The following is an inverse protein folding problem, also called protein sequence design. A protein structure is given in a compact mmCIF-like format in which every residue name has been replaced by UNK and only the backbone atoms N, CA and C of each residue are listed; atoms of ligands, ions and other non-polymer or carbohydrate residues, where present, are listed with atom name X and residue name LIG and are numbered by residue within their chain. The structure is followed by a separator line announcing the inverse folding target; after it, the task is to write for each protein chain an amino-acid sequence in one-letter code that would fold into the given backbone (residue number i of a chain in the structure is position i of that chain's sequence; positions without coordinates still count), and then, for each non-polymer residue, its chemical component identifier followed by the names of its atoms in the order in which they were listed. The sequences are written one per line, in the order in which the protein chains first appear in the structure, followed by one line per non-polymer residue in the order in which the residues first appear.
data_IF_620143555554
#
_entry.id   IF_620143555554
#
_cell.length_a   1.000
_cell.length_b   1.000
_cell.length_c   1.000
_cell.angle_alpha   90.00
_cell.angle_beta   90.00
_cell.angle_gamma   90.00
#
_symmetry.space_group_name_H-M   'P 1'
#
loop_
_entity.id
_entity.type
_entity.pdbx_description
1 polymer ?
#
# COMPACT_ATOMS: atom_id res chain seq x y z
N UNK A 1 18.23 48.83 42.72
CA UNK A 1 16.36 49.17 43.00
C UNK A 1 15.97 47.79 42.62
N UNK A 2 16.17 46.92 43.76
CA UNK A 2 15.11 46.47 44.44
C UNK A 2 13.31 46.59 43.69
N UNK A 3 12.89 45.21 43.44
CA UNK A 3 13.37 43.98 43.95
C UNK A 3 12.31 43.10 43.26
N UNK A 4 11.35 41.91 43.20
CA UNK A 4 11.61 40.97 44.66
C UNK A 4 10.33 39.94 44.56
N UNK A 5 10.50 38.58 44.18
CA UNK A 5 9.22 37.46 45.10
C UNK A 5 8.73 37.33 44.43
N UNK A 6 8.10 35.63 44.07
CA UNK A 6 8.70 34.51 44.58
C UNK A 6 8.08 33.61 43.91
N UNK A 7 8.47 31.87 44.58
CA UNK A 7 7.91 30.81 43.57
C UNK A 7 6.56 30.30 44.75
N UNK A 8 5.71 29.71 44.11
CA UNK A 8 4.29 29.33 44.46
C UNK A 8 4.43 27.36 45.27
N UNK A 9 4.46 26.98 46.41
CA UNK A 9 4.45 26.00 46.74
C UNK A 9 3.25 24.82 46.18
N UNK A 10 3.76 23.77 46.27
CA UNK A 10 3.12 22.24 47.06
C UNK A 10 1.66 22.71 47.25
N UNK A 11 0.99 20.99 46.19
CA UNK A 11 0.04 20.63 46.97
C UNK A 11 -0.42 19.52 46.09
N UNK A 12 0.68 18.41 47.39
CA UNK A 12 -0.24 16.63 46.98
C UNK A 12 -1.26 16.47 47.82
N UNK A 13 -2.07 15.83 46.80
CA UNK A 13 -2.68 15.31 47.62
C UNK A 13 -2.91 13.64 47.33
N UNK A 14 -2.77 13.13 48.52
CA UNK A 14 -3.11 11.80 48.96
C UNK A 14 -3.84 11.55 49.44
N UNK A 15 -4.81 10.57 48.25
CA UNK A 15 -6.38 9.70 48.88
C UNK A 15 -5.78 8.60 48.98
N UNK A 16 -5.65 7.99 49.83
CA UNK A 16 -5.62 6.49 50.43
C UNK A 16 -7.33 6.09 49.98
N UNK A 17 -7.89 5.07 49.29
CA UNK A 17 -9.11 3.95 49.14
C UNK A 17 -8.29 2.92 49.67
N UNK A 18 -9.77 2.64 50.59
CA UNK A 18 -9.50 1.17 51.12
C UNK A 18 -9.35 -0.64 49.99
N UNK A 19 -8.45 -1.26 50.61
CA UNK A 19 -9.11 -2.66 50.29
C UNK A 19 -10.45 -3.19 50.69
N UNK A 20 -11.40 -3.14 50.04
CA UNK A 20 -12.38 -4.37 50.09
C UNK A 20 -11.95 -6.00 49.75
N UNK A 21 -11.42 -6.58 50.77
CA UNK A 21 -11.32 -8.06 50.19
C UNK A 21 -12.51 -8.64 49.87
N UNK A 22 -13.28 -9.14 49.02
CA UNK A 22 -14.12 -9.83 48.99
C UNK A 22 -13.92 -11.26 48.55
N UNK A 23 -13.76 -12.18 49.56
CA UNK A 23 -13.95 -13.51 49.25
C UNK A 23 -14.93 -14.22 48.52
N UNK A 24 -14.90 -14.60 47.65
CA UNK A 24 -16.35 -15.55 47.32
C UNK A 24 -16.11 -17.01 46.99
N UNK A 25 -16.69 -17.87 46.92
CA UNK A 25 -17.18 -19.34 47.57
C UNK A 25 -16.58 -20.13 46.31
N UNK A 26 -15.67 -20.95 46.10
CA UNK A 26 -15.47 -22.22 44.71
C UNK A 26 -16.78 -22.46 44.77
N UNK A 27 -17.24 -22.27 43.74
CA UNK A 27 -18.18 -23.49 43.30
C UNK A 27 -18.24 -24.09 41.88
N UNK A 28 -17.82 -25.29 42.21
CA UNK A 28 -17.47 -25.70 40.38
C UNK A 28 -18.98 -26.24 40.16
N UNK A 29 -18.75 -26.13 38.73
CA UNK A 29 -19.80 -25.79 37.86
C UNK A 29 -19.21 -26.34 36.66
N UNK A 30 -18.61 -27.70 36.11
CA UNK A 30 -18.26 -28.12 34.97
C UNK A 30 -19.15 -27.48 33.78
N UNK A 31 -18.44 -26.25 33.43
CA UNK A 31 -18.85 -25.60 32.65
C UNK A 31 -18.50 -26.64 31.08
N UNK A 32 -19.70 -26.91 30.25
CA UNK A 32 -19.75 -27.96 29.17
C UNK A 32 -18.72 -27.22 27.96
N UNK A 33 -17.40 -27.89 28.05
CA UNK A 33 -16.42 -27.53 26.77
C UNK A 33 -17.64 -26.93 25.66
N UNK A 34 -18.45 -25.89 25.24
CA UNK A 34 -18.78 -25.86 24.50
C UNK A 34 -17.94 -25.56 23.02
N UNK A 35 -18.01 -26.88 22.00
CA UNK A 35 -17.44 -26.62 21.17
C UNK A 35 -18.40 -25.46 20.70
N UNK A 36 -17.68 -24.31 20.43
CA UNK A 36 -17.70 -22.80 19.83
C UNK A 36 -16.54 -22.80 18.62
N UNK A 37 -16.90 -22.93 17.88
CA UNK A 37 -15.77 -22.89 16.27
C UNK A 37 -16.21 -21.44 15.83
N UNK A 38 -16.03 -20.01 16.61
CA UNK A 38 -15.82 -18.88 16.63
C UNK A 38 -14.37 -18.37 15.78
N UNK A 39 -14.34 -17.85 14.37
CA UNK A 39 -12.74 -18.07 13.71
C UNK A 39 -12.25 -16.62 13.70
N UNK A 40 -12.31 -16.49 14.89
CA UNK A 40 -11.31 -15.30 15.37
C UNK A 40 -9.85 -15.33 16.11
N UNK A 41 -9.51 -16.49 15.53
CA UNK A 41 -7.63 -17.02 15.11
C UNK A 41 -7.71 -17.23 16.86
N UNK A 42 -6.08 -17.06 17.08
CA UNK A 42 -5.41 -16.70 18.46
C UNK A 42 -5.48 -15.79 18.66
N UNK A 43 -6.02 -15.68 19.99
CA UNK A 43 -6.26 -14.48 20.71
C UNK A 43 -4.73 -13.15 20.50
N UNK A 44 -3.88 -13.17 19.87
CA UNK A 44 -2.86 -12.91 20.02
C UNK A 44 -1.94 -12.84 18.90
N UNK A 45 -1.12 -11.84 18.24
CA UNK A 45 -0.07 -12.22 17.19
C UNK A 45 -0.67 -11.62 16.14
N UNK A 46 -0.10 -12.32 14.82
CA UNK A 46 -0.62 -11.64 13.57
C UNK A 46 -1.28 -12.85 13.26
N UNK A 47 -2.76 -12.36 11.91
CA UNK A 47 -3.51 -13.74 11.84
C UNK A 47 -2.67 -14.10 10.38
N UNK A 48 -3.51 -14.97 9.87
CA UNK A 48 -3.87 -15.25 8.42
C UNK A 48 -4.99 -15.04 7.92
N UNK A 49 -5.52 -14.71 6.68
CA UNK A 49 -6.88 -15.31 5.95
C UNK A 49 -7.40 -16.17 6.56
N UNK A 50 -6.86 -17.37 6.90
CA UNK A 50 -7.56 -18.11 7.72
C UNK A 50 -7.77 -18.57 9.06
N UNK A 51 -7.45 -17.35 9.65
CA UNK A 51 -7.44 -17.15 11.15
C UNK A 51 -8.82 -16.56 10.78
N UNK A 52 -8.93 -15.15 10.05
CA UNK A 52 -10.04 -14.39 10.09
C UNK A 52 -10.63 -14.44 8.69
N UNK A 53 -11.44 -15.29 8.67
CA UNK A 53 -12.18 -15.82 7.38
C UNK A 53 -13.18 -14.50 7.18
N UNK A 54 -13.43 -14.61 5.46
CA UNK A 54 -14.57 -13.39 5.06
C UNK A 54 -15.83 -14.00 6.04
N UNK A 55 -16.41 -12.69 6.31
CA UNK A 55 -17.76 -12.78 6.99
C UNK A 55 -17.60 -12.28 8.32
N UNK A 56 -16.54 -12.56 8.91
CA UNK A 56 -16.28 -12.66 10.31
C UNK A 56 -16.38 -10.93 10.26
N UNK A 57 -16.35 -10.92 11.98
CA UNK A 57 -16.79 -9.24 12.08
C UNK A 57 -15.46 -9.29 12.71
N UNK A 58 -14.46 -8.31 12.76
CA UNK A 58 -13.49 -7.53 13.36
C UNK A 58 -13.78 -7.31 14.51
N UNK A 59 -14.46 -6.47 14.70
CA UNK A 59 -15.40 -5.97 15.92
C UNK A 59 -15.69 -6.83 17.43
N UNK A 60 -15.84 -8.60 16.97
CA UNK A 60 -15.68 -9.38 18.00
C UNK A 60 -15.08 -10.43 18.01
N UNK A 61 -13.89 -10.31 16.62
CA UNK A 61 -12.67 -11.17 17.05
C UNK A 61 -11.36 -10.24 17.41
N UNK A 62 -12.13 -8.70 18.11
CA UNK A 62 -10.94 -7.50 18.56
C UNK A 62 -9.90 -7.16 17.08
N UNK A 63 -9.68 -7.46 16.07
CA UNK A 63 -9.06 -7.90 14.70
C UNK A 63 -8.51 -6.34 14.43
N UNK A 64 -9.16 -5.37 14.78
CA UNK A 64 -8.54 -3.92 14.64
C UNK A 64 -7.19 -3.60 15.03
N UNK A 65 -6.43 -3.18 13.78
CA UNK A 65 -4.72 -2.88 14.46
C UNK A 65 -3.86 -4.24 14.58
N UNK A 66 -4.49 -5.65 14.25
CA UNK A 66 -3.45 -6.69 14.04
C UNK A 66 -3.53 -7.02 12.14
N UNK A 67 -2.33 -7.44 12.69
CA UNK A 67 -1.89 -7.62 11.02
C UNK A 67 -2.60 -9.14 10.56
N UNK A 68 -2.85 -9.18 9.40
CA UNK A 68 -3.71 -9.75 8.64
C UNK A 68 -2.40 -10.11 7.93
N UNK A 69 -2.01 -11.75 7.01
CA UNK A 69 -1.18 -11.84 6.39
C UNK A 69 -1.93 -12.91 5.32
N UNK A 70 -1.05 -12.97 3.90
CA UNK A 70 -1.83 -13.67 3.03
C UNK A 70 -0.43 -14.26 1.61
N UNK A 71 -0.16 -15.15 1.13
CA UNK A 71 0.76 -15.44 0.55
C UNK A 71 2.38 -14.41 0.35
N UNK A 72 3.01 -14.23 1.80
CA UNK A 72 3.70 -13.40 1.54
C UNK A 72 3.47 -12.23 2.16
N UNK A 73 2.57 -11.24 1.78
CA UNK A 73 2.19 -10.30 2.04
C UNK A 73 1.38 -9.84 3.49
N UNK A 74 1.19 -8.87 3.90
CA UNK A 74 0.64 -8.74 5.04
C UNK A 74 -0.15 -6.86 4.54
N UNK A 75 -1.48 -6.94 5.83
CA UNK A 75 -2.09 -5.57 5.97
C UNK A 75 -2.30 -5.49 7.81
N UNK A 76 -2.18 -4.05 7.89
CA UNK A 76 -3.12 -4.35 9.16
C UNK A 76 -4.58 -3.71 9.15
N UNK A 77 -5.27 -4.90 9.99
CA UNK A 77 -6.52 -4.73 9.71
C UNK A 77 -7.42 -3.38 10.19
N UNK A 78 -7.91 -2.51 9.37
CA UNK A 78 -8.38 -0.99 9.39
C UNK A 78 -9.64 -0.91 10.16
N UNK A 79 -10.23 0.24 10.39
CA UNK A 79 -11.19 0.48 11.22
C UNK A 79 -12.51 -0.05 10.26
N UNK A 80 -13.78 0.09 10.66
CA UNK A 80 -14.87 -0.21 9.95
C UNK A 80 -15.23 0.44 9.04
N UNK A 81 -15.50 0.30 7.71
CA UNK A 81 -15.60 1.35 6.70
C UNK A 81 -14.14 1.99 5.95
N UNK A 82 -13.49 0.85 6.01
CA UNK A 82 -11.59 1.32 5.45
C UNK A 82 -11.44 -0.03 4.51
N UNK A 83 -10.70 -0.20 3.83
CA UNK A 83 -10.16 -0.50 2.63
C UNK A 83 -8.30 -0.63 2.87
N UNK A 84 -7.67 -1.28 2.59
CA UNK A 84 -6.44 -1.36 2.86
C UNK A 84 -5.85 -2.46 1.62
N UNK A 85 -4.86 -1.73 0.80
CA UNK A 85 -4.19 -2.50 -0.29
C UNK A 85 -3.00 -2.67 -0.54
N UNK A 86 -2.06 -3.61 -0.37
CA UNK A 86 -1.30 -3.62 -0.58
C UNK A 86 -0.75 -4.24 -1.96
N UNK A 87 0.35 -3.69 -2.69
CA UNK A 87 1.01 -4.31 -3.55
C UNK A 87 1.94 -4.05 -4.02
N UNK A 88 3.13 -5.29 -4.10
CA UNK A 88 5.00 -5.58 -4.19
C UNK A 88 4.77 -5.50 -5.50
N UNK A 89 5.83 -4.99 -6.05
CA UNK A 89 6.72 -5.21 -7.19
C UNK A 89 7.77 -6.11 -7.27
N UNK A 90 7.39 -6.88 -7.73
CA UNK A 90 8.68 -8.43 -7.32
C UNK A 90 9.92 -8.23 -8.66
N UNK A 91 10.79 -8.99 -8.56
CA UNK A 91 12.03 -9.20 -9.14
C UNK A 91 11.65 -10.07 -10.31
N UNK A 92 10.99 -11.13 -10.01
CA UNK A 92 10.65 -12.29 -11.03
C UNK A 92 9.08 -12.27 -11.71
N UNK A 93 8.62 -11.25 -11.01
CA UNK A 93 6.74 -10.94 -11.49
C UNK A 93 6.23 -11.76 -10.71
N UNK A 94 6.49 -12.17 -9.51
CA UNK A 94 5.45 -13.48 -8.63
C UNK A 94 4.43 -11.59 -8.53
N UNK A 95 3.13 -12.27 -8.38
CA UNK A 95 2.05 -11.31 -7.50
C UNK A 95 2.00 -11.53 -6.41
N UNK A 96 2.69 -9.89 -5.57
CA UNK A 96 2.76 -10.05 -4.11
C UNK A 96 1.65 -9.13 -3.22
N UNK A 97 0.67 -9.54 -3.15
CA UNK A 97 -0.41 -8.70 -2.75
C UNK A 97 -2.36 -8.60 -2.54
N UNK A 98 -2.30 -7.76 -1.96
CA UNK A 98 -3.95 -8.24 -1.60
C UNK A 98 -4.77 -7.41 -0.77
N UNK A 99 -5.96 -7.42 -1.45
CA UNK A 99 -6.96 -6.22 -0.29
C UNK A 99 -7.39 -6.68 0.57
N UNK A 100 -7.38 -6.01 1.71
CA UNK A 100 -8.40 -6.04 3.20
C UNK A 100 -9.74 -5.09 3.21
N UNK A 101 -11.03 -4.99 3.04
CA UNK A 101 -12.31 -4.45 3.36
C UNK A 101 -12.56 -4.58 4.62
N UNK A 102 -13.40 -4.03 5.53
CA UNK A 102 -13.72 -3.95 6.53
C UNK A 102 -15.00 -3.31 5.90
N UNK A 103 -16.26 -3.79 6.00
CA UNK A 103 -17.42 -3.06 6.10
C UNK A 103 -17.80 -2.24 7.01
N UNK A 104 -18.61 -1.26 6.99
CA UNK A 104 -18.84 -0.77 8.09
C UNK A 104 -19.97 -1.02 9.61
N UNK A 105 -20.39 -2.65 9.04
CA UNK A 105 -21.01 -2.90 10.10
C UNK A 105 -19.58 -4.00 10.83
N UNK A 106 -18.08 -3.65 10.42
CA UNK A 106 -17.25 -5.01 10.76
C UNK A 106 -17.19 -6.01 10.27
N UNK A 107 -17.79 -6.52 9.34
CA UNK A 107 -17.42 -7.65 8.23
C UNK A 107 -16.11 -7.69 7.29
N UNK A 108 -15.52 -8.43 7.85
CA UNK A 108 -14.32 -8.46 6.95
C UNK A 108 -14.48 -9.11 4.87
N UNK A 109 -13.88 -9.20 4.24
CA UNK A 109 -13.70 -9.22 3.60
C UNK A 109 -12.54 -8.95 2.62
N UNK A 110 -12.39 -10.41 1.43
CA UNK A 110 -10.47 -9.95 1.14
C UNK A 110 -10.60 -10.22 -0.37
N UNK A 111 -10.01 -9.15 -1.12
CA UNK A 111 -9.46 -9.51 -2.87
C UNK A 111 -8.43 -9.94 -2.66
N UNK A 112 -8.13 -11.37 -3.15
CA UNK A 112 -7.10 -12.30 -2.59
C UNK A 112 -6.75 -12.34 -4.76
N UNK A 113 -7.13 -11.37 -6.13
CA UNK A 113 -6.81 -11.60 -7.47
C UNK A 113 -5.52 -11.21 -7.46
N UNK A 114 -4.27 -11.16 -6.67
CA UNK A 114 -3.38 -11.24 -6.83
C UNK A 114 -2.86 -12.56 -7.42
N UNK A 115 -3.37 -13.81 -7.31
CA UNK A 115 -3.51 -14.88 -8.22
C UNK A 115 -4.27 -14.86 -9.44
N UNK A 116 -5.28 -14.35 -9.43
CA UNK A 116 -6.08 -14.31 -10.93
C UNK A 116 -5.98 -13.79 -12.02
N UNK A 117 -6.08 -14.03 -13.20
CA UNK A 117 -5.73 -13.83 -14.62
C UNK A 117 -6.38 -12.60 -14.78
N UNK A 118 -5.74 -11.56 -15.31
CA UNK A 118 -6.80 -10.33 -15.39
C UNK A 118 -7.95 -11.23 -16.24
N UNK A 119 -8.85 -10.06 -16.23
CA UNK A 119 -10.21 -10.46 -17.21
C UNK A 119 -9.71 -10.03 -18.83
N UNK A 120 -9.79 -10.99 -19.18
CA UNK A 120 -9.44 -11.14 -20.89
C UNK A 120 -9.67 -12.30 -21.84
N UNK A 121 -11.05 -13.00 -22.17
CA UNK A 121 -10.96 -14.17 -22.76
C UNK A 121 -10.06 -14.74 -23.24
N UNK A 122 -10.28 -15.79 -22.18
CA UNK A 122 -9.75 -17.58 -22.36
C UNK A 122 -9.54 -17.95 -23.80
N UNK A 123 -8.01 -17.95 -24.15
CA UNK A 123 -7.74 -18.74 -25.15
C UNK A 123 -6.73 -19.39 -24.54
N UNK A 124 -7.06 -20.67 -24.98
CA UNK A 124 -5.39 -21.73 -24.50
C UNK A 124 -4.05 -21.38 -24.46
N UNK A 125 -3.29 -21.95 -23.64
CA UNK A 125 -1.98 -21.55 -23.41
C UNK A 125 -1.21 -21.29 -25.10
N UNK A 126 -0.63 -20.29 -25.31
CA UNK A 126 0.13 -19.99 -26.59
C UNK A 126 1.54 -19.84 -26.12
N UNK A 127 2.78 -20.61 -26.79
CA UNK A 127 3.99 -20.26 -26.27
C UNK A 127 3.92 -19.25 -25.93
N UNK A 128 5.60 -18.86 -25.08
CA UNK A 128 5.56 -17.36 -24.16
C UNK A 128 5.21 -16.66 -25.57
N UNK A 129 4.21 -15.85 -25.81
CA UNK A 129 4.06 -14.88 -26.81
C UNK A 129 5.48 -13.42 -26.98
N UNK A 130 5.82 -13.02 -27.45
CA UNK A 130 6.54 -12.16 -27.19
C UNK A 130 5.57 -10.79 -27.09
N UNK A 131 6.08 -10.45 -25.79
CA UNK A 131 5.56 -9.08 -25.22
C UNK A 131 4.93 -7.95 -26.19
N UNK A 132 3.47 -8.27 -25.99
CA UNK A 132 2.98 -7.23 -26.91
C UNK A 132 3.94 -5.72 -26.11
N UNK A 133 3.36 -4.89 -27.59
CA UNK A 133 4.31 -3.57 -27.59
C UNK A 133 2.93 -2.47 -26.39
N UNK A 134 4.07 -1.49 -25.84
CA UNK A 134 2.84 -1.15 -24.63
C UNK A 134 1.51 -0.49 -25.62
N UNK A 135 1.58 0.16 -26.83
CA UNK A 135 0.81 0.92 -27.36
C UNK A 135 -0.40 0.44 -28.33
N UNK A 136 -0.05 -0.76 -28.53
CA UNK A 136 -0.64 -2.17 -29.14
C UNK A 136 -1.89 -3.13 -27.90
N UNK A 137 -1.19 -2.73 -26.35
CA UNK A 137 -1.79 -4.08 -25.35
C UNK A 137 -2.64 -2.58 -24.59
N UNK A 138 -3.94 -3.44 -24.69
CA UNK A 138 -5.28 -2.71 -23.99
C UNK A 138 -5.62 -3.25 -22.60
N UNK A 139 -4.52 -4.29 -22.05
CA UNK A 139 -4.84 -4.63 -20.98
C UNK A 139 -4.25 -4.24 -19.62
N UNK A 140 -5.54 -3.91 -18.30
CA UNK A 140 -5.03 -2.70 -17.04
C UNK A 140 -6.21 -3.87 -16.48
N UNK A 141 -5.87 -3.37 -15.35
CA UNK A 141 -6.56 -3.93 -13.65
C UNK A 141 -6.71 -2.71 -12.81
N UNK A 142 -7.77 -2.90 -12.10
CA UNK A 142 -7.61 -1.69 -11.31
C UNK A 142 -8.11 -2.37 -9.37
N UNK A 143 -7.48 -0.81 -9.09
CA UNK A 143 -7.84 -1.43 -7.18
C UNK A 143 -9.12 -1.00 -6.24
N UNK A 144 -10.13 -0.46 -7.62
CA UNK A 144 -11.38 -0.02 -7.39
C UNK A 144 -11.24 1.15 -6.37
N UNK A 145 -9.54 2.09 -6.36
CA UNK A 145 -10.25 3.44 -5.03
C UNK A 145 -9.35 4.18 -6.48
N UNK A 146 -9.84 5.44 -5.84
CA UNK A 146 -9.60 6.50 -6.72
C UNK A 146 -9.32 7.75 -5.74
N UNK A 147 -8.55 9.25 -6.25
CA UNK A 147 -8.42 10.37 -5.61
C UNK A 147 -9.57 11.49 -5.96
N UNK A 148 -10.08 12.13 -4.81
CA UNK A 148 -11.50 12.56 -5.46
C UNK A 148 -10.93 13.86 -5.39
N UNK A 149 -10.32 14.48 -4.80
CA UNK A 149 -9.62 15.55 -4.79
C UNK A 149 -8.49 16.34 -4.93
N UNK A 150 -6.86 15.93 -4.15
CA UNK A 150 -5.76 16.05 -4.09
C UNK A 150 -4.93 14.96 -3.56
N UNK A 151 -4.10 14.47 -4.23
CA UNK A 151 -2.79 13.27 -3.66
C UNK A 151 -1.87 14.09 -2.63
N UNK A 152 -1.88 14.70 -1.51
CA UNK A 152 -1.06 15.46 -0.86
C UNK A 152 0.01 14.15 -0.13
N UNK A 153 1.08 14.27 -0.25
CA UNK A 153 2.01 13.53 0.14
C UNK A 153 3.53 14.36 -0.17
N UNK A 154 4.23 13.60 0.88
CA UNK A 154 5.76 14.15 1.71
C UNK A 154 6.82 12.90 1.13
N UNK A 155 8.29 13.15 1.27
CA UNK A 155 8.85 12.73 1.35
C UNK A 155 9.59 11.99 2.65
N UNK A 156 10.09 11.33 3.40
CA UNK A 156 10.65 11.02 4.44
C UNK A 156 11.89 11.47 4.28
N UNK A 157 12.27 11.59 5.79
CA UNK A 157 13.68 12.21 6.11
C UNK A 157 15.38 11.31 6.21
N UNK A 158 15.04 9.80 5.89
CA UNK A 158 16.17 8.82 5.91
C UNK A 158 16.63 9.17 4.18
N UNK A 159 17.67 7.95 4.12
CA UNK A 159 18.31 8.17 2.70
C UNK A 159 17.68 7.66 1.60
N UNK A 160 17.44 8.53 0.85
CA UNK A 160 16.66 7.97 -0.46
C UNK A 160 17.16 7.49 -1.47
N UNK A 161 16.33 6.77 -2.33
CA UNK A 161 16.83 5.72 -3.26
C UNK A 161 17.99 6.29 -4.40
N UNK A 162 19.21 5.48 -4.50
CA UNK A 162 20.51 5.76 -5.48
C UNK A 162 21.24 7.02 -4.98
N UNK A 163 20.74 7.13 -3.57
CA UNK A 163 21.47 8.39 -2.91
C UNK A 163 21.14 10.04 -3.65
N UNK A 164 19.85 9.91 -3.89
CA UNK A 164 19.41 11.56 -4.27
C UNK A 164 19.44 12.10 -3.27
N UNK A 165 19.85 13.70 -3.70
CA UNK A 165 19.51 14.65 -2.70
C UNK A 165 17.72 14.60 -2.85
N UNK A 166 17.52 15.50 -1.55
CA UNK A 166 16.14 15.77 -1.40
C UNK A 166 15.37 16.57 -2.50
N UNK A 167 16.03 17.51 -3.16
CA UNK A 167 15.39 18.38 -4.11
C UNK A 167 15.89 17.45 -5.43
N UNK A 168 16.53 16.12 -5.98
CA UNK A 168 16.21 15.22 -6.91
C UNK A 168 15.71 14.25 -7.07
N UNK A 169 15.33 13.49 -5.40
CA UNK A 169 14.35 13.34 -4.91
C UNK A 169 12.75 13.53 -5.57
N UNK A 170 12.41 14.89 -4.91
CA UNK A 170 11.66 15.73 -4.78
C UNK A 170 10.76 15.52 -6.47
N UNK A 171 11.71 16.16 -7.18
CA UNK A 171 11.74 16.44 -9.40
C UNK A 171 11.40 15.05 -9.57
N UNK A 172 12.33 13.88 -8.96
CA UNK A 172 11.82 13.02 -9.54
C UNK A 172 10.35 11.68 -9.38
N UNK A 173 10.02 12.16 -7.81
CA UNK A 173 8.62 11.57 -7.72
C UNK A 173 7.52 12.36 -8.58
N UNK A 174 7.76 14.00 -8.43
CA UNK A 174 6.85 14.87 -8.72
C UNK A 174 6.39 14.44 -10.63
N UNK A 175 7.89 14.29 -11.38
CA UNK A 175 7.99 13.32 -12.81
C UNK A 175 6.94 11.88 -13.06
N UNK A 176 7.33 11.31 -12.16
CA UNK A 176 6.72 9.67 -11.86
C UNK A 176 5.35 10.16 -11.70
N UNK A 177 4.70 11.11 -10.65
CA UNK A 177 3.13 11.13 -10.24
C UNK A 177 2.82 12.18 -11.54
N UNK A 178 3.61 13.51 -11.88
CA UNK A 178 3.04 13.75 -12.79
C UNK A 178 2.99 13.08 -14.66
N UNK A 179 3.54 11.58 -14.52
CA UNK A 179 3.07 10.28 -15.53
C UNK A 179 2.13 10.19 -15.49
N UNK A 180 1.16 10.01 -14.12
CA UNK A 180 0.33 9.60 -13.78
C UNK A 180 -0.93 10.00 -14.28
N UNK A 181 -0.97 11.21 -13.57
CA UNK A 181 -1.54 12.61 -13.26
C UNK A 181 -1.86 13.39 -14.40
N UNK A 182 -0.89 13.12 -15.61
CA UNK A 182 -1.32 13.96 -16.92
C UNK A 182 -1.07 13.01 -18.01
N UNK A 183 -1.10 11.75 -17.63
CA UNK A 183 -1.40 10.55 -18.59
C UNK A 183 0.20 10.26 -19.84
N UNK A 184 0.78 10.57 -19.37
CA UNK A 184 1.63 10.71 -20.19
C UNK A 184 2.30 9.45 -20.77
N UNK A 185 2.06 9.61 -21.84
CA UNK A 185 2.42 8.04 -22.85
C UNK A 185 2.85 8.21 -24.04
N UNK A 186 3.45 7.23 -24.66
CA UNK A 186 4.38 7.36 -26.14
C UNK A 186 3.47 7.16 -27.44
N UNK A 187 2.30 6.55 -26.85
CA UNK A 187 1.47 6.05 -27.44
C UNK A 187 -0.24 7.32 -28.11
N UNK A 188 0.22 8.20 -27.94
CA UNK A 188 0.01 9.75 -28.70
C UNK A 188 -1.60 9.73 -27.83
N UNK A 189 -2.01 9.50 -26.77
CA UNK A 189 -2.98 9.72 -26.17
C UNK A 189 -2.83 11.12 -25.56
N UNK A 190 -3.81 11.86 -25.61
CA UNK A 190 -3.99 13.32 -24.44
C UNK A 190 -4.64 12.96 -23.27
N UNK A 191 -3.98 13.99 -22.48
CA UNK A 191 -4.52 14.06 -20.83
C UNK A 191 -6.20 14.08 -21.13
N UNK A 192 -6.70 13.05 -20.13
CA UNK A 192 -8.15 12.97 -19.76
C UNK A 192 -8.71 12.85 -18.82
N UNK A 193 -7.63 13.24 -17.73
CA UNK A 193 -8.03 12.55 -16.45
C UNK A 193 -7.65 13.58 -15.30
N UNK A 194 -8.73 13.64 -14.37
CA UNK A 194 -8.99 14.66 -13.11
C UNK A 194 -8.21 14.57 -11.96
N UNK A 195 -7.12 13.52 -12.03
CA UNK A 195 -6.15 13.29 -11.27
C UNK A 195 -5.38 14.06 -10.59
N UNK A 196 -5.12 14.86 -9.58
CA UNK A 196 -4.36 15.56 -8.77
C UNK A 196 -3.29 15.12 -7.57
N UNK A 197 -2.41 15.71 -7.88
CA UNK A 197 -1.07 15.62 -6.22
C UNK A 197 -0.43 16.66 -6.09
N UNK A 198 -0.19 17.08 -5.10
CA UNK A 198 0.98 17.91 -4.05
C UNK A 198 1.83 17.31 -3.52
N UNK A 199 2.83 17.91 -3.78
CA UNK A 199 4.20 17.95 -2.97
C UNK A 199 3.91 18.57 -1.19
N UNK A 200 4.13 18.46 -0.33
CA UNK A 200 3.89 19.38 0.70
C UNK A 200 6.05 19.74 0.53
N UNK A 201 6.21 19.00 1.38
CA UNK A 201 7.72 18.61 2.31
C UNK A 201 8.46 17.74 2.38
N UNK A 202 10.00 17.82 3.29
CA UNK A 202 10.21 16.33 3.45
C UNK A 202 9.44 16.34 5.14
N UNK A 203 9.32 15.39 5.70
CA UNK A 203 8.48 15.00 7.03
C UNK A 203 9.17 13.98 8.04
N UNK A 204 9.06 13.64 8.77
CA UNK A 204 9.95 12.84 10.11
C UNK A 204 8.82 11.64 10.00
N UNK A 205 7.95 11.20 8.77
CA UNK A 205 6.96 10.53 9.28
C UNK A 205 7.93 9.54 8.01
N UNK A 206 7.76 8.08 7.95
CA UNK A 206 8.15 7.24 7.25
C UNK A 206 7.02 6.41 6.79
N UNK A 207 6.84 5.84 5.56
CA UNK A 207 5.96 5.35 4.85
C UNK A 207 5.74 3.67 6.33
N UNK A 208 4.56 3.70 6.12
CA UNK A 208 3.68 2.47 6.93
C UNK A 208 4.06 1.25 6.50
N UNK A 209 5.28 0.79 6.04
CA UNK A 209 5.34 -0.29 5.25
C UNK A 209 6.63 -0.75 6.15
N UNK A 210 6.86 -2.20 6.69
CA UNK A 210 7.39 -2.66 7.39
C UNK A 210 8.80 -3.35 6.44
N UNK A 211 9.48 -3.83 7.03
CA UNK A 211 10.66 -4.79 6.37
C UNK A 211 10.44 -6.07 5.47
N UNK A 212 8.86 -6.60 5.91
CA UNK A 212 8.76 -7.93 5.07
C UNK A 212 7.90 -7.46 4.60
N UNK A 213 7.82 -5.98 3.75
CA UNK A 213 6.70 -5.40 2.48
C UNK A 213 5.33 -5.43 3.19
N UNK A 214 5.11 -5.51 4.35
CA UNK A 214 3.58 -4.96 4.76
C UNK A 214 2.83 -3.72 5.43
N UNK A 215 1.70 -3.50 5.05
CA UNK A 215 1.38 -2.16 5.56
C UNK A 215 0.93 -2.07 7.04
N UNK A 216 1.63 -1.38 7.51
CA UNK A 216 1.44 -1.11 9.01
C UNK A 216 0.20 -0.21 9.19
N UNK A 217 0.19 0.61 10.81
CA UNK A 217 -1.40 0.97 10.73
C UNK A 217 -0.75 2.41 10.20
N UNK A 218 -1.99 2.46 9.47
CA UNK A 218 -2.16 3.95 8.60
C UNK A 218 -1.88 5.09 9.94
N UNK A 219 -1.36 6.03 9.82
CA UNK A 219 -0.84 6.98 10.51
C UNK A 219 -1.29 8.85 10.10
N UNK A 220 -2.14 8.63 8.97
CA UNK A 220 -2.83 9.97 8.24
C UNK A 220 -2.01 10.83 6.91
N UNK A 221 -0.57 10.29 7.41
CA UNK A 221 0.30 11.21 6.07
C UNK A 221 0.80 10.28 5.13
N UNK A 222 0.95 10.65 3.99
CA UNK A 222 1.17 10.27 2.88
C UNK A 222 2.52 10.23 2.58
N UNK A 223 3.74 9.71 2.26
CA UNK A 223 4.96 8.89 2.25
C UNK A 223 5.37 8.38 1.66
N UNK A 224 6.32 9.16 0.55
CA UNK A 224 7.63 8.23 -0.49
C UNK A 224 9.00 8.04 0.35
N UNK A 225 9.45 7.30 0.62
CA UNK A 225 10.43 6.68 1.05
C UNK A 225 11.69 5.75 0.93
N UNK A 226 12.47 5.37 1.46
CA UNK A 226 13.52 4.13 0.83
C UNK A 226 13.80 3.63 2.71
N UNK A 227 14.14 2.31 2.46
CA UNK A 227 14.42 1.17 3.86
C UNK A 227 14.61 0.23 3.12
N UNK A 228 14.20 -0.79 3.86
CA UNK A 228 14.14 -2.34 4.00
C UNK A 228 12.95 -3.09 3.52
N UNK A 229 12.88 -3.83 2.35
CA UNK A 229 11.84 -4.71 2.45
C UNK A 229 12.62 -6.38 1.94
N UNK A 230 11.49 -7.19 1.49
CA UNK A 230 11.74 -8.31 1.40
C UNK A 230 12.44 -8.61 0.46
N UNK A 231 13.88 -9.29 0.43
CA UNK A 231 14.84 -9.16 -0.42
C UNK A 231 13.75 -9.61 -2.42
N UNK A 232 13.36 -10.67 -2.59
CA UNK A 232 12.29 -10.60 -3.77
C UNK A 232 11.44 -9.09 -3.99
N UNK A 233 11.64 -7.88 -3.03
CA UNK A 233 10.63 -7.31 -4.05
C UNK A 233 11.16 -5.60 -3.94
N UNK A 234 11.12 -4.97 -4.69
CA UNK A 234 11.78 -4.17 -5.10
C UNK A 234 11.50 -2.85 -4.92
N UNK A 235 10.22 -2.54 -4.78
CA UNK A 235 9.19 -1.46 -4.31
C UNK A 235 7.91 -2.03 -4.05
N UNK A 236 7.02 -1.25 -2.73
CA UNK A 236 5.97 -1.68 -2.04
C UNK A 236 5.22 -0.24 -2.17
N UNK A 237 3.90 -0.56 -2.80
CA UNK A 237 2.77 0.42 -2.46
C UNK A 237 1.50 -0.01 -0.97
N UNK A 238 1.54 0.85 -0.14
CA UNK A 238 0.50 0.83 0.95
C UNK A 238 -0.64 1.78 0.69
N UNK A 239 -2.20 1.24 0.19
CA UNK A 239 -2.96 2.41 0.26
C UNK A 239 -3.96 2.30 0.90
N UNK A 240 -4.75 3.18 1.78
CA UNK A 240 -6.17 3.11 2.59
C UNK A 240 -7.43 3.68 1.89
N UNK A 241 -8.29 3.10 1.65
CA UNK A 241 -9.70 3.95 1.02
C UNK A 241 -10.50 3.65 1.86
N UNK A 242 -11.43 4.50 1.62
CA UNK A 242 -12.66 4.61 2.54
C UNK A 242 -14.10 4.16 1.19
N UNK A 243 -14.49 3.29 1.47
CA UNK A 243 -16.04 3.36 0.93
C UNK A 243 -16.56 4.72 0.46
N UNK A 244 -17.62 4.62 -0.46
CA UNK A 244 -18.22 5.57 -0.70
C UNK A 244 -19.69 5.17 -0.71
N UNK A 245 -20.56 5.95 0.05
CA UNK A 245 -21.69 5.67 0.06
C UNK A 245 -22.66 5.38 -0.98
N UNK A 246 -22.10 5.81 -2.03
CA UNK A 246 -23.08 6.08 -3.31
C UNK A 246 -22.95 4.72 -4.21
N UNK A 247 -21.70 4.26 -4.41
CA UNK A 247 -21.46 2.81 -5.08
C UNK A 247 -20.51 3.55 -6.40
N UNK A 248 -20.00 4.33 -5.88
CA UNK A 248 -18.69 4.94 -6.63
C UNK A 248 -17.34 4.11 -6.05
N UNK A 249 -16.33 4.20 -7.10
CA UNK A 249 -14.93 4.24 -6.61
C UNK A 249 -14.86 4.71 -4.81
N UNK A 250 -13.86 3.87 -4.33
CA UNK A 250 -13.56 3.63 -2.80
C UNK A 250 -12.54 5.06 -2.58
N UNK A 251 -12.33 5.81 -2.28
CA UNK A 251 -12.01 7.25 -1.58
C UNK A 251 -10.64 7.09 -0.99
N UNK A 252 -9.31 6.99 -1.85
CA UNK A 252 -8.40 6.85 -1.39
C UNK A 252 -8.47 8.24 -0.42
N UNK A 253 -7.47 7.78 1.26
CA UNK A 253 -7.05 8.70 2.33
C UNK A 253 -5.57 8.22 2.00
N UNK A 254 -5.11 7.80 2.11
CA UNK A 254 -3.59 7.66 2.01
C UNK A 254 -3.07 6.53 1.19
N UNK A 255 -2.02 6.96 1.00
CA UNK A 255 -0.82 5.84 0.44
C UNK A 255 0.80 6.37 0.21
N UNK A 256 1.47 5.12 0.78
CA UNK A 256 2.39 5.00 1.12
C UNK A 256 3.65 4.60 0.34
N UNK A 257 4.31 4.81 -0.06
CA UNK A 257 5.37 3.97 -1.01
C UNK A 257 6.90 3.84 -0.47
N UNK A 258 7.47 2.76 -0.32
CA UNK A 258 8.88 2.70 0.02
C UNK A 258 9.71 1.81 -0.90
N UNK A 259 11.02 2.27 -1.16
CA UNK A 259 11.84 1.56 -1.88
C UNK A 259 12.81 0.65 -1.45
N UNK A 260 12.83 -0.65 -1.97
CA UNK A 260 14.12 -1.07 -1.32
C UNK A 260 15.25 -1.04 -1.53
N UNK A 261 16.17 -0.30 -0.38
CA UNK A 261 17.73 0.56 -1.32
C UNK A 261 18.43 -0.38 0.32
N UNK A 262 17.92 -1.40 0.73
CA UNK A 262 18.73 -2.45 1.15
C UNK A 262 19.77 -3.59 0.29
N UNK A 263 18.60 -4.02 -0.57
CA UNK A 263 19.07 -5.14 -1.72
C UNK A 263 19.19 -4.76 -3.06
N UNK A 264 18.69 -3.47 -3.17
CA UNK A 264 18.89 -2.81 -4.50
C UNK A 264 19.49 -1.54 -5.16
N UNK A 265 20.20 -2.12 -5.78
CA UNK A 265 21.29 -0.44 -6.02
C UNK A 265 19.89 0.17 -7.08
N UNK A 266 19.60 1.65 -6.97
CA UNK A 266 18.98 2.71 -7.76
C UNK A 266 19.62 3.57 -8.38
N UNK A 267 18.97 4.27 -9.78
CA UNK A 267 20.00 5.22 -10.43
C UNK A 267 18.87 5.86 -11.19
N UNK A 268 18.90 7.37 -11.37
CA UNK A 268 17.75 8.03 -11.92
C UNK A 268 18.71 8.36 -13.72
N UNK A 269 19.44 7.36 -13.99
CA UNK A 269 20.09 7.92 -15.12
C UNK A 269 20.82 6.31 -15.58
N UNK A 270 19.96 5.51 -15.77
CA UNK A 270 20.39 4.10 -16.40
C UNK A 270 21.11 4.55 -17.70
N UNK A 271 22.56 3.75 -17.90
CA UNK A 271 23.45 4.38 -19.08
C UNK A 271 23.46 2.86 -20.09
N UNK A 272 24.01 2.91 -20.97
CA UNK A 272 24.23 1.32 -21.87
C UNK A 272 24.52 0.53 -20.93
N UNK A 273 25.76 0.86 -20.34
CA UNK A 273 26.23 0.13 -19.43
C UNK A 273 26.22 0.18 -17.83
N UNK A 274 25.03 0.22 -17.81
CA UNK A 274 24.23 -0.22 -16.65
C UNK A 274 24.45 -1.80 -16.04
N UNK A 275 24.09 -1.95 -14.60
CA UNK A 275 24.03 -3.24 -14.37
C UNK A 275 23.74 -3.31 -13.32
N UNK A 276 22.47 -3.89 -13.17
CA UNK A 276 21.60 -4.60 -11.96
C UNK A 276 21.29 -3.30 -10.75
N UNK A 277 20.68 -2.28 -11.44
CA UNK A 277 19.92 -1.11 -11.08
C UNK A 277 18.85 -0.36 -11.66
N UNK A 278 18.38 -0.13 -10.75
CA UNK A 278 16.65 -0.09 -11.02
C UNK A 278 16.54 1.63 -11.68
N UNK A 279 15.83 2.12 -12.11
CA UNK A 279 15.26 3.08 -13.10
C UNK A 279 14.59 3.41 -11.79
N UNK A 280 14.81 4.49 -11.14
CA UNK A 280 13.83 5.08 -9.88
C UNK A 280 12.88 5.91 -10.36
N UNK A 281 12.65 6.56 -11.94
CA UNK A 281 11.28 7.16 -12.45
C UNK A 281 10.80 5.82 -12.85
N UNK A 282 11.01 4.94 -13.41
CA UNK A 282 10.46 3.44 -13.81
C UNK A 282 9.53 2.91 -12.79
N UNK A 283 10.34 3.04 -11.65
CA UNK A 283 10.02 2.18 -10.45
C UNK A 283 8.32 3.02 -9.97
N UNK A 284 9.15 4.53 -9.30
CA UNK A 284 7.92 5.32 -8.71
C UNK A 284 6.96 6.07 -9.80
N UNK A 285 6.95 5.13 -11.20
CA UNK A 285 5.71 5.85 -11.99
C UNK A 285 4.87 4.63 -11.83
N UNK A 286 5.32 3.09 -11.50
CA UNK A 286 4.46 1.68 -11.41
C UNK A 286 3.81 2.37 -10.03
N UNK A 287 4.90 2.18 -9.00
CA UNK A 287 3.91 2.46 -7.60
C UNK A 287 3.13 3.85 -7.71
N UNK A 288 3.53 4.91 -8.34
CA UNK A 288 1.92 5.96 -8.55
C UNK A 288 0.73 5.84 -9.61
N UNK A 289 1.31 4.26 -10.43
CA UNK A 289 0.33 3.55 -10.45
C UNK A 289 -0.93 2.90 -9.36
N UNK A 290 -0.20 2.28 -8.37
CA UNK A 290 -1.08 1.78 -7.11
C UNK A 290 -1.91 2.92 -6.69
N UNK A 291 -0.84 4.01 -6.32
CA UNK A 291 -1.36 5.20 -5.67
C UNK A 291 -3.24 5.45 -6.30
N UNK A 292 -2.85 5.63 -7.51
CA UNK A 292 -4.10 6.18 -8.42
C UNK A 292 -4.88 5.06 -8.72
N UNK A 293 -5.10 4.32 -8.36
CA UNK A 293 -6.09 3.42 -8.37
C UNK A 293 -5.64 1.93 -9.80
N UNK A 294 -4.21 2.08 -10.18
CA UNK A 294 -4.06 1.14 -10.89
C UNK A 294 -4.00 -0.70 -10.21
N UNK A 295 -3.82 -1.21 -10.69
CA UNK A 295 -3.67 -2.66 -10.83
C UNK A 295 -2.61 -3.54 -11.08
N UNK A 296 -1.74 -4.56 -10.73
CA UNK A 296 -1.04 -5.44 -11.91
C UNK A 296 -1.56 -6.04 -12.90
N UNK A 297 -0.93 -6.21 -14.52
CA UNK A 297 -0.85 -6.82 -15.41
C UNK A 297 -0.14 -7.68 -15.58
N UNK A 298 -0.29 -9.28 -15.46
CA UNK A 298 0.27 -10.37 -15.83
C UNK A 298 1.10 -10.66 -16.83
N UNK A 299 1.59 -11.36 -17.06
CA UNK A 299 2.50 -12.10 -17.90
C UNK A 299 2.11 -12.00 -19.34
N UNK A 300 3.00 -11.52 -20.29
CA UNK A 300 2.46 -10.94 -21.89
C UNK A 300 2.30 -9.83 -21.98
N UNK A 301 2.71 -9.42 -20.84
CA UNK A 301 1.84 -7.63 -20.86
C UNK A 301 3.22 -6.32 -20.62
N UNK A 302 4.71 -7.07 -20.37
CA UNK A 302 5.76 -6.53 -20.23
C UNK A 302 6.03 -5.54 -20.56
N UNK A 303 5.12 -4.88 -21.55
CA UNK A 303 5.23 -3.31 -22.04
C UNK A 303 4.40 -2.18 -21.22
N UNK A 304 3.68 -2.93 -20.08
CA UNK A 304 2.92 -1.88 -19.66
C UNK A 304 3.60 -1.44 -18.94
N UNK A 305 3.21 -0.32 -18.16
CA UNK A 305 4.09 0.61 -16.90
C UNK A 305 3.28 -0.39 -15.62
N UNK A 306 2.31 -1.19 -15.65
CA UNK A 306 1.91 -1.75 -13.81
C UNK A 306 2.02 -3.21 -14.69
N UNK A 307 3.02 -3.55 -15.41
CA UNK A 307 3.00 -5.28 -15.33
C UNK A 307 4.25 -5.32 -14.02
N UNK A 308 3.97 -6.49 -13.62
CA UNK A 308 4.13 -7.09 -12.21
C UNK A 308 5.44 -7.11 -11.88
N UNK A 309 6.68 -6.92 -12.71
CA UNK A 309 8.10 -7.26 -12.39
C UNK A 309 8.09 -5.83 -13.26
N UNK A 310 9.36 -5.01 -12.53
CA UNK A 310 10.31 -4.40 -12.89
C UNK A 310 12.19 -4.74 -13.29
N UNK A 311 11.90 -3.88 -14.69
CA UNK A 311 13.11 -4.62 -15.15
C UNK A 311 14.49 -4.12 -14.60
N UNK A 312 15.46 -3.99 -14.30
CA UNK A 312 16.84 -3.42 -13.91
C UNK A 312 17.43 -2.77 -15.29
N UNK A 313 17.69 -1.42 -15.53
CA UNK A 313 18.57 -0.96 -16.32
C UNK A 313 17.65 -0.76 -17.25
N UNK A 314 16.57 -0.55 -17.03
CA UNK A 314 15.12 -0.53 -18.05
C UNK A 314 14.32 1.15 -17.64
N UNK A 315 13.90 1.71 -18.99
CA UNK A 315 13.32 3.14 -18.54
C UNK A 315 11.70 3.07 -19.66
N UNK A 316 12.06 1.75 -19.71
CA UNK A 316 10.51 1.07 -20.17
C UNK A 316 9.48 1.80 -19.72
N UNK A 317 8.95 1.90 -17.85
CA UNK A 317 7.78 2.21 -17.29
C UNK A 317 7.75 3.51 -17.16
N UNK A 318 8.54 4.52 -17.60
CA UNK A 318 8.62 5.79 -17.42
C UNK A 318 7.93 6.67 -17.55
N UNK A 319 7.21 5.87 -19.16
CA UNK A 319 5.58 6.39 -19.41
C UNK A 319 4.67 5.82 -19.79
N UNK A 320 3.54 5.70 -19.87
CA UNK A 320 2.37 5.07 -19.64
C UNK A 320 2.10 3.93 -21.07
N UNK A 321 2.20 2.74 -21.04
CA UNK A 321 1.07 2.12 -22.08
C UNK A 321 0.23 2.43 -22.02
N UNK A 322 -0.37 2.04 -23.65
CA UNK A 322 -1.72 2.02 -23.87
C UNK A 322 -3.13 1.68 -22.78
N UNK A 323 -2.52 0.61 -21.81
CA UNK A 323 -3.72 0.05 -21.07
C UNK A 323 -3.46 0.55 -19.99
N UNK A 324 -2.35 1.02 -19.71
CA UNK A 324 -2.54 1.63 -17.94
C UNK A 324 -2.88 3.11 -18.31
N UNK A 325 -3.29 3.89 -19.40
CA UNK A 325 -4.15 4.98 -19.86
C UNK A 325 -5.74 4.84 -19.87
N UNK A 326 -5.98 3.36 -20.58
CA UNK A 326 -7.02 3.31 -20.24
C UNK A 326 -8.06 2.52 -18.75
N UNK A 327 -6.90 2.30 -17.90
CA UNK A 327 -7.03 1.79 -16.95
C UNK A 327 -7.40 3.72 -15.95
N UNK A 328 -6.58 4.31 -16.23
CA UNK A 328 -6.94 5.47 -15.64
C UNK A 328 -8.16 6.08 -15.84
N UNK A 329 -8.30 6.32 -17.16
CA UNK A 329 -9.89 6.48 -18.18
C UNK A 329 -10.89 6.01 -17.35
N UNK A 330 -10.60 4.84 -17.19
CA UNK A 330 -12.22 3.84 -16.37
C UNK A 330 -11.97 4.94 -14.63
N UNK A 331 -11.34 5.06 -14.06
CA UNK A 331 -11.10 5.47 -12.52
C UNK A 331 -11.58 7.01 -12.78
N UNK A 332 -11.53 8.16 -13.30
CA UNK A 332 -10.77 9.28 -13.92
C UNK A 332 -12.01 9.66 -14.75
#
# INVERSE_FOLDING_TARGET
MTGRRGPGLVGRVIAATALAVSVAVAGGGDTPAGAGGGGCGPGHGALTVDDLPAGTSVLDCAAVGRLVTHAGAGVTVPEPGMKVTVDALSVDGSRHGFTLEVATDGTVSYDLTADAEPEGHARAAAPAAAARAACADTAYAVADHKEYGTYDWWIGDDALPGNLSLAEARRTFEDAIGTITGTRNDCGYGDAVGARAKYHSQTFHEADIDREAQCTARDGVSVWDAGDLSSDVVATTCSWSRTVRNGGLDWLKEADVRFNTTDYTFTNNPTDNCKNAYDIRSVATHEAGHVFGLSHVGPGHEGQTMYTNSFACSTAARTLGRGDVLGLRRIY
#
